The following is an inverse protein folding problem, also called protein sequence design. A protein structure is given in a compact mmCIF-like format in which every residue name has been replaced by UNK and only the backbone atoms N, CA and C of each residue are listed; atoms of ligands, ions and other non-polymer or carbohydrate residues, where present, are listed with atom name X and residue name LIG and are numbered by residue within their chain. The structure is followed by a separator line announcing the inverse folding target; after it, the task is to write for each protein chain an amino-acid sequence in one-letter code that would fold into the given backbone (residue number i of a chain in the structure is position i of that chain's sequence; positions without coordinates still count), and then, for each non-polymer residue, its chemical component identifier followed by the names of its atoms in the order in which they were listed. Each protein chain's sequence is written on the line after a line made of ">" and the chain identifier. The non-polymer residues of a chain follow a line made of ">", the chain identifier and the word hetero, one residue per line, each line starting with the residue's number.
data_IF_099266020638
#
_entry.id   IF_099266020638
#
_cell.length_a   1.000
_cell.length_b   1.000
_cell.length_c   1.000
_cell.angle_alpha   90.00
_cell.angle_beta   90.00
_cell.angle_gamma   90.00
#
_symmetry.space_group_name_H-M   'P 1'
#
loop_
_entity.id
_entity.type
_entity.pdbx_description
1 polymer ?
#
# COMPACT_ATOMS: atom_id res chain seq x y z
N UNK A 1 -1.71 2.42 14.46
CA UNK A 1 -0.17 2.88 14.52
C UNK A 1 -0.04 3.71 13.39
N UNK A 2 1.35 4.97 13.40
CA UNK A 2 1.19 5.58 12.50
C UNK A 2 2.67 4.93 11.46
N UNK A 3 2.36 4.97 10.39
CA UNK A 3 3.36 4.69 8.62
C UNK A 3 3.16 5.85 8.17
N UNK A 4 4.19 5.31 6.88
CA UNK A 4 4.87 7.10 6.20
C UNK A 4 4.41 6.14 4.88
N UNK A 5 3.29 6.70 3.82
CA UNK A 5 2.92 6.73 2.67
C UNK A 5 3.33 7.55 1.70
N UNK A 6 3.79 7.29 -0.05
CA UNK A 6 4.11 7.90 -0.47
C UNK A 6 5.04 9.28 -0.21
N UNK A 7 6.05 9.12 1.30
CA UNK A 7 6.06 10.03 2.13
C UNK A 7 5.28 11.55 3.10
N UNK A 8 4.00 10.61 3.01
CA UNK A 8 3.08 10.98 3.93
C UNK A 8 3.00 10.75 5.01
N UNK A 9 2.86 11.31 6.17
CA UNK A 9 2.67 10.52 7.38
C UNK A 9 1.25 9.77 7.87
N UNK A 10 0.72 8.71 8.07
CA UNK A 10 -0.80 8.63 8.21
C UNK A 10 -1.10 7.93 9.48
N UNK A 11 -2.22 8.02 9.79
CA UNK A 11 -2.32 6.77 11.40
C UNK A 11 -3.49 5.94 10.66
N UNK A 12 -3.32 4.84 10.65
CA UNK A 12 -4.05 3.54 10.42
C UNK A 12 -4.46 2.39 11.53
N UNK A 13 -4.89 1.73 11.26
CA UNK A 13 -5.47 0.68 12.29
C UNK A 13 -4.12 -0.77 12.57
N UNK A 14 -4.21 -1.17 13.94
CA UNK A 14 -3.16 -2.16 13.93
C UNK A 14 -3.36 -3.28 13.28
N UNK A 15 -2.54 -4.03 12.45
CA UNK A 15 -2.90 -5.14 11.73
C UNK A 15 -3.47 -5.13 11.02
N UNK A 16 -3.57 -3.51 9.77
CA UNK A 16 -3.55 -3.25 8.42
C UNK A 16 -3.04 -3.92 7.40
N UNK A 17 -3.71 -4.71 6.65
CA UNK A 17 -2.60 -5.36 5.22
C UNK A 17 -2.48 -4.25 4.08
N UNK A 18 -2.03 -4.87 3.36
CA UNK A 18 -1.14 -3.72 1.89
C UNK A 18 -2.81 -3.58 1.18
N UNK A 19 -3.33 -4.67 1.10
CA UNK A 19 -4.77 -4.79 0.56
C UNK A 19 -5.87 -4.01 1.02
N UNK A 20 -6.32 -3.96 2.48
CA UNK A 20 -6.94 -3.34 3.03
C UNK A 20 -6.45 -1.43 2.86
N UNK A 21 -5.09 -0.99 2.75
CA UNK A 21 -4.53 0.40 2.22
C UNK A 21 -4.98 0.81 0.88
N UNK A 22 -4.51 -0.41 0.31
CA UNK A 22 -4.90 0.26 -1.25
C UNK A 22 -6.33 0.37 -1.59
N UNK A 23 -7.36 -1.02 -0.54
CA UNK A 23 -8.72 -1.03 -0.99
C UNK A 23 -9.49 0.57 -0.36
N UNK A 24 -8.76 1.22 0.89
CA UNK A 24 -9.09 2.42 1.27
C UNK A 24 -8.40 3.90 0.13
N UNK A 25 -7.70 3.73 -0.20
CA UNK A 25 -6.86 4.51 -0.77
C UNK A 25 -7.54 4.69 -2.11
N UNK A 26 -7.76 3.50 -2.94
CA UNK A 26 -7.85 3.53 -4.47
C UNK A 26 -9.10 3.08 -4.81
N UNK A 27 -9.90 2.42 -3.74
CA UNK A 27 -10.88 1.87 -3.77
C UNK A 27 -10.99 0.15 -3.71
N UNK A 28 -11.87 -0.31 -3.60
CA UNK A 28 -11.80 -2.22 -3.79
C UNK A 28 -11.66 -2.58 -4.87
N UNK A 29 -12.00 -2.20 -6.39
CA UNK A 29 -11.00 -2.91 -7.28
C UNK A 29 -10.28 -1.93 -7.64
N UNK A 30 -9.13 -1.93 -7.01
CA UNK A 30 -7.77 -1.22 -7.58
C UNK A 30 -7.24 -1.54 -8.72
N UNK A 31 -7.23 -0.73 -9.61
CA UNK A 31 -7.43 -1.89 -11.24
C UNK A 31 -5.65 -2.29 -11.17
N UNK A 32 -5.81 -3.00 -12.79
CA UNK A 32 -4.06 -3.30 -12.94
C UNK A 32 -3.35 -1.43 -12.92
N UNK A 33 -2.63 -2.24 -12.71
CA UNK A 33 -1.14 -0.74 -12.38
C UNK A 33 -0.57 -0.26 -11.35
N UNK A 34 -1.12 -0.64 -10.04
CA UNK A 34 -0.44 -0.43 -9.13
C UNK A 34 0.27 -1.25 -8.50
N UNK A 35 1.70 -0.73 -8.27
CA UNK A 35 2.63 -1.22 -7.82
C UNK A 35 3.02 -1.04 -6.06
N UNK A 36 3.18 -1.92 -5.05
CA UNK A 36 3.46 -1.39 -3.65
C UNK A 36 4.59 -2.00 -2.94
N UNK A 37 5.16 -1.50 -2.51
CA UNK A 37 6.67 -1.60 -1.92
C UNK A 37 6.38 -1.67 -0.68
N UNK A 38 6.92 -1.95 0.66
CA UNK A 38 7.21 -1.61 2.32
C UNK A 38 8.98 -1.63 2.62
N UNK A 39 9.26 -0.88 2.27
CA UNK A 39 10.79 -0.39 2.32
C UNK A 39 11.44 -0.34 0.85
N UNK A 40 12.21 -0.91 0.80
CA UNK A 40 12.83 -1.84 -0.25
C UNK A 40 12.28 -3.11 -0.71
N UNK A 41 11.58 -3.47 -0.14
CA UNK A 41 10.78 -5.12 -0.45
C UNK A 41 9.23 -5.03 -1.20
N UNK A 42 9.43 -4.89 -2.54
CA UNK A 42 8.04 -4.74 -3.60
C UNK A 42 7.49 -5.97 -3.55
N UNK A 43 6.59 -5.78 -3.34
CA UNK A 43 4.94 -6.69 -3.13
C UNK A 43 4.47 -7.32 -4.42
N UNK A 44 4.38 -8.28 -4.65
CA UNK A 44 3.38 -9.18 -5.50
C UNK A 44 1.61 -8.59 -5.18
N UNK A 45 0.93 -8.91 -5.82
CA UNK A 45 -0.42 -8.46 -5.63
C UNK A 45 -1.26 -9.79 -4.57
N UNK A 46 -0.23 -10.49 -5.16
CA UNK A 46 -0.89 -11.78 -4.34
C UNK A 46 -0.57 -11.75 -2.92
N UNK A 47 0.38 -11.19 -2.21
CA UNK A 47 1.16 -10.96 -1.15
C UNK A 47 0.38 -10.06 -0.42
N UNK A 48 -0.75 -9.01 -0.93
CA UNK A 48 -0.94 -7.79 -0.86
C UNK A 48 -1.95 -8.36 0.63
N UNK A 49 -3.06 -9.32 0.60
CA UNK A 49 -3.64 -9.83 1.66
C UNK A 49 -3.06 -10.46 3.18
N UNK A 50 -1.97 -11.01 2.67
CA UNK A 50 -1.37 -11.44 3.67
C UNK A 50 -0.06 -10.53 5.12
N UNK A 51 0.23 -9.69 3.76
CA UNK A 51 1.21 -8.60 4.19
C UNK A 51 0.67 -7.37 5.15
N UNK A 52 1.02 -8.11 6.11
CA UNK A 52 0.56 -6.84 7.08
C UNK A 52 1.51 -6.07 7.32
N UNK A 53 1.49 -4.72 7.56
CA UNK A 53 1.94 -3.12 7.69
C UNK A 53 2.09 -2.81 9.21
N UNK A 54 3.77 -2.57 9.51
CA UNK A 54 3.66 -2.72 11.20
C UNK A 54 4.34 -0.83 11.57
N UNK A 55 3.94 -0.81 12.45
CA UNK A 55 4.28 0.71 13.05
C UNK A 55 5.73 1.02 12.27
N UNK A 56 5.64 2.38 11.98
CA UNK A 56 6.71 2.76 11.51
C UNK A 56 7.51 2.51 9.97
N UNK A 57 6.25 2.10 9.41
CA UNK A 57 6.82 1.19 7.88
C UNK A 57 6.75 1.90 7.23
N UNK A 58 7.26 2.11 6.34
CA UNK A 58 7.48 3.38 4.73
C UNK A 58 6.57 3.13 3.64
N UNK A 59 5.78 2.82 3.34
CA UNK A 59 4.29 2.19 1.94
C UNK A 59 4.40 3.40 1.17
N UNK A 60 5.43 2.77 -0.30
CA UNK A 60 5.60 3.50 -1.23
C UNK A 60 4.15 2.73 -2.62
N UNK A 61 3.50 3.39 -2.93
CA UNK A 61 2.46 2.79 -3.93
C UNK A 61 2.78 3.68 -5.21
N UNK A 62 3.08 3.43 -6.19
CA UNK A 62 2.84 3.36 -7.95
C UNK A 62 1.92 3.13 -8.25
N UNK A 63 1.13 3.91 -9.26
CA UNK A 63 -0.33 3.84 -10.23
C UNK A 63 0.38 4.08 -11.35
N UNK A 64 0.24 3.10 -12.42
CA UNK A 64 0.39 3.58 -13.84
C UNK A 64 -0.75 4.55 -14.12
N UNK A 65 -0.46 5.96 -14.29
CA UNK A 65 -0.94 6.68 -15.27
C UNK A 65 -0.97 6.19 -16.86
N UNK A 66 -1.84 5.65 -17.51
CA UNK A 66 -2.06 5.15 -18.59
C UNK A 66 -1.81 6.65 -19.86
N UNK A 67 -0.64 7.18 -19.56
CA UNK A 67 0.04 8.28 -21.11
C UNK A 67 -0.87 7.69 -22.10
N UNK A 68 -1.44 8.48 -22.43
CA UNK A 68 -1.99 8.54 -24.04
C UNK A 68 -1.36 9.83 -24.10
#
# INVERSE_FOLDING_TARGET
>A
MQIVVNGETVEVQDGLTVAQLIAQRYGSDAGPGIAVAIGDDVLSRAQWESAVICDGNQVEILSAVQGG
#
